data_IF_426780663237
#
_entry.id   IF_426780663237
#
_cell.length_a   1.000
_cell.length_b   1.000
_cell.length_c   1.000
_cell.angle_alpha   90.00
_cell.angle_beta   90.00
_cell.angle_gamma   90.00
#
_symmetry.space_group_name_H-M   'P 1'
#
loop_
_entity.id
_entity.type
_entity.pdbx_description
1 polymer ?
#
# COMPACT_ATOMS: atom_id res chain seq x y z
N UNK A 1 21.02 24.31 -18.34
CA UNK A 1 20.26 22.56 -18.25
C UNK A 1 20.53 22.06 -16.84
N UNK A 2 19.81 22.31 -15.80
CA UNK A 2 20.22 22.60 -14.16
C UNK A 2 18.59 22.04 -13.64
N UNK A 3 17.80 21.59 -14.82
CA UNK A 3 16.10 20.66 -14.08
C UNK A 3 15.52 20.02 -13.93
N UNK A 4 16.58 18.61 -14.63
CA UNK A 4 16.43 17.25 -13.87
C UNK A 4 16.33 16.47 -12.36
N UNK A 5 17.95 17.00 -12.03
CA UNK A 5 18.22 16.65 -10.64
C UNK A 5 17.23 16.29 -9.71
N UNK A 6 16.51 17.22 -9.60
CA UNK A 6 15.37 17.50 -8.67
C UNK A 6 14.10 16.56 -8.75
N UNK A 7 13.99 15.95 -10.17
CA UNK A 7 12.75 15.91 -10.84
C UNK A 7 13.47 13.91 -10.28
N UNK A 8 14.62 13.50 -10.47
CA UNK A 8 14.50 11.86 -10.15
C UNK A 8 14.59 11.75 -8.49
N UNK A 9 15.10 12.90 -8.02
CA UNK A 9 15.18 12.93 -6.52
C UNK A 9 13.93 12.88 -5.99
N UNK A 10 12.93 13.26 -6.63
CA UNK A 10 11.40 13.23 -6.19
C UNK A 10 10.92 11.95 -6.66
N UNK A 11 11.22 11.85 -7.87
CA UNK A 11 10.90 10.43 -8.13
C UNK A 11 11.24 9.05 -6.93
N UNK A 12 12.48 8.86 -6.65
CA UNK A 12 12.65 8.10 -5.71
C UNK A 12 12.26 8.11 -4.15
N UNK A 13 11.26 8.80 -4.36
CA UNK A 13 10.63 9.31 -2.50
C UNK A 13 9.44 8.29 -2.52
N UNK A 14 9.39 7.71 -1.57
CA UNK A 14 8.28 6.81 -0.97
C UNK A 14 7.38 8.25 -0.65
N UNK A 15 6.56 8.05 -1.27
CA UNK A 15 4.63 8.50 -0.61
C UNK A 15 4.44 7.88 0.55
N UNK A 16 3.35 8.29 1.39
CA UNK A 16 2.59 7.53 2.49
C UNK A 16 1.19 8.23 2.69
N UNK A 17 0.46 7.27 3.22
CA UNK A 17 -0.92 7.37 3.58
C UNK A 17 -1.29 6.98 4.79
N UNK A 18 -2.06 7.12 5.51
CA UNK A 18 -2.68 6.16 6.53
C UNK A 18 -4.15 6.04 5.96
N UNK A 19 -4.72 5.35 5.97
CA UNK A 19 -6.27 4.49 5.66
C UNK A 19 -7.36 3.74 6.48
N UNK A 20 -8.29 4.24 6.91
CA UNK A 20 -8.77 3.34 7.64
C UNK A 20 -8.98 2.18 7.01
N UNK A 21 -9.29 0.96 7.72
CA UNK A 21 -9.52 -0.19 7.30
C UNK A 21 -10.98 -0.69 7.64
N UNK A 22 -11.99 -1.08 6.95
CA UNK A 22 -13.65 -1.34 6.83
C UNK A 22 -13.94 -2.35 8.18
N UNK A 23 -14.93 -2.59 8.50
CA UNK A 23 -15.00 -3.57 9.43
C UNK A 23 -14.45 -5.03 8.95
N UNK A 24 -15.55 -5.37 7.54
CA UNK A 24 -14.77 -6.31 7.12
C UNK A 24 -13.22 -7.05 6.69
N UNK A 25 -12.44 -5.84 7.27
CA UNK A 25 -11.41 -6.04 6.92
C UNK A 25 -10.91 -5.38 5.22
N UNK A 26 -11.64 -4.65 4.99
CA UNK A 26 -11.08 -4.25 3.41
C UNK A 26 -10.47 -2.71 3.77
N UNK A 27 -9.78 -2.14 2.80
CA UNK A 27 -9.16 -0.67 2.68
C UNK A 27 -9.34 -0.23 1.33
N UNK A 28 -9.14 0.87 1.06
CA UNK A 28 -9.31 1.36 -0.26
C UNK A 28 -8.10 2.36 -0.38
N UNK A 29 -7.23 1.74 -1.41
CA UNK A 29 -5.79 2.35 -1.72
C UNK A 29 -5.95 4.05 -2.70
N UNK A 30 -5.33 4.92 -1.91
CA UNK A 30 -5.17 5.96 -2.59
C UNK A 30 -4.98 6.22 -4.02
N UNK A 31 -5.55 6.95 -4.88
CA UNK A 31 -5.73 7.19 -6.54
C UNK A 31 -4.36 6.93 -6.71
N UNK A 32 -3.18 7.53 -6.45
CA UNK A 32 -1.89 7.16 -6.88
C UNK A 32 -0.81 6.14 -6.18
N UNK A 33 -1.87 4.94 -5.21
CA UNK A 33 -1.21 4.12 -5.34
C UNK A 33 -1.76 2.77 -6.24
N UNK A 34 -2.89 2.99 -6.56
CA UNK A 34 -3.77 2.34 -7.75
C UNK A 34 -2.45 2.06 -8.97
N UNK A 35 -2.24 3.54 -9.38
CA UNK A 35 -1.89 4.02 -10.70
C UNK A 35 -0.35 3.42 -10.65
N UNK A 36 0.09 3.05 -9.47
CA UNK A 36 1.59 2.72 -9.33
C UNK A 36 1.55 0.98 -9.33
N UNK A 37 0.26 0.56 -9.30
CA UNK A 37 -0.29 -1.04 -9.56
C UNK A 37 -1.02 -1.42 -11.06
N UNK A 38 -1.08 -0.46 -11.53
CA UNK A 38 -1.97 -0.11 -12.98
C UNK A 38 -3.17 -1.07 -12.73
N UNK A 39 -3.63 -0.48 -11.11
CA UNK A 39 -5.36 -1.36 -11.06
C UNK A 39 -6.20 -0.06 -11.20
N UNK A 40 -5.56 0.93 -12.00
CA UNK A 40 -6.89 1.65 -12.21
C UNK A 40 -7.42 1.33 -13.85
N UNK A 41 -7.13 -0.04 -14.33
CA UNK A 41 -7.59 -0.31 -15.41
C UNK A 41 -9.65 0.15 -15.50
N UNK A 42 -9.81 0.26 -16.75
CA UNK A 42 -11.63 0.78 -17.01
C UNK A 42 -11.94 -0.09 -18.00
N UNK A 43 -12.81 -0.62 -17.58
CA UNK A 43 -13.32 -1.46 -18.63
C UNK A 43 -14.22 -1.18 -19.33
N UNK A 44 -14.82 -1.63 -20.74
CA UNK A 44 -15.38 -1.00 -21.78
C UNK A 44 -16.59 -0.43 -21.42
N UNK A 45 -17.47 -0.48 -20.55
CA UNK A 45 -18.53 0.61 -20.25
C UNK A 45 -17.64 1.74 -19.44
N UNK A 46 -17.28 1.77 -19.30
CA UNK A 46 -15.96 3.23 -18.41
C UNK A 46 -16.46 3.14 -16.70
N UNK A 47 -16.83 1.70 -16.22
CA UNK A 47 -16.73 1.65 -14.97
C UNK A 47 -14.72 1.12 -14.93
N UNK A 48 -14.86 1.31 -13.49
CA UNK A 48 -13.64 0.78 -13.38
C UNK A 48 -13.56 -0.93 -13.11
N UNK A 49 -12.34 -1.13 -13.74
CA UNK A 49 -12.11 -3.11 -14.19
C UNK A 49 -11.80 -3.65 -12.54
N UNK A 50 -12.20 -4.74 -12.37
CA UNK A 50 -11.78 -5.75 -11.22
C UNK A 50 -10.16 -5.60 -11.69
N UNK A 51 -9.09 -5.51 -11.01
CA UNK A 51 -7.79 -5.52 -10.97
C UNK A 51 -7.41 -6.51 -10.17
N UNK A 52 -6.27 -7.75 -10.74
CA UNK A 52 -4.99 -8.56 -10.01
C UNK A 52 -3.86 -7.75 -9.80
N UNK A 53 -3.23 -7.86 -8.62
CA UNK A 53 -2.17 -7.71 -8.05
C UNK A 53 -1.60 -8.82 -7.27
N UNK A 54 0.27 -8.52 -7.25
CA UNK A 54 0.85 -9.33 -6.81
C UNK A 54 1.21 -8.92 -5.72
N UNK A 55 0.94 -10.20 -4.73
CA UNK A 55 1.56 -9.58 -3.00
C UNK A 55 1.95 -10.67 -2.52
N UNK A 56 3.02 -10.07 -1.80
CA UNK A 56 4.05 -10.85 -0.86
C UNK A 56 3.91 -10.62 0.74
N UNK A 57 4.26 -11.17 1.19
CA UNK A 57 4.56 -10.74 2.74
C UNK A 57 6.18 -10.65 2.73
N UNK A 58 6.26 -9.62 3.88
CA UNK A 58 7.81 -9.23 4.10
C UNK A 58 7.54 -9.13 5.40
N UNK A 59 8.16 -9.69 6.41
CA UNK A 59 8.13 -9.72 7.97
C UNK A 59 6.71 -9.42 8.42
N UNK A 60 6.83 -7.44 8.86
CA UNK A 60 4.88 -7.05 9.13
C UNK A 60 4.84 -6.58 8.20
N UNK A 61 4.94 -6.73 6.91
CA UNK A 61 4.42 -5.66 6.10
C UNK A 61 3.76 -6.42 4.83
N UNK A 62 2.80 -6.39 3.52
CA UNK A 62 2.09 -7.01 2.54
C UNK A 62 2.70 -5.96 1.65
N UNK A 63 4.08 -6.75 0.79
CA UNK A 63 3.85 -5.73 -0.75
C UNK A 63 3.37 -6.08 -1.78
N UNK A 64 2.68 -5.22 -2.59
CA UNK A 64 1.54 -5.13 -3.68
C UNK A 64 2.50 -4.83 -4.80
N UNK A 65 2.64 -5.67 -6.30
CA UNK A 65 2.81 -5.00 -7.35
C UNK A 65 2.01 -5.72 -8.34
N UNK A 66 2.05 -4.76 -9.90
CA UNK A 66 0.89 -5.16 -10.70
C UNK A 66 1.17 -6.59 -11.47
N UNK A 67 2.82 -6.93 -10.66
CA UNK A 67 3.23 -8.16 -11.65
C UNK A 67 4.30 -8.87 -10.42
N UNK A 68 4.44 -9.95 -11.39
CA UNK A 68 5.55 -10.51 -11.44
C UNK A 68 5.47 -11.60 -9.88
N UNK A 69 6.61 -11.98 -8.87
CA UNK A 69 6.05 -13.32 -8.02
C UNK A 69 5.07 -13.38 -6.83
N UNK A 70 4.47 -13.95 -6.23
CA UNK A 70 3.66 -13.48 -5.27
C UNK A 70 2.17 -14.35 -5.28
N UNK A 71 1.10 -14.26 -3.99
CA UNK A 71 0.09 -14.59 -4.53
C UNK A 71 -0.45 -13.71 -4.96
N UNK A 72 -2.02 -13.45 -5.76
CA UNK A 72 -2.92 -12.60 -6.71
C UNK A 72 -3.80 -12.37 -5.26
N UNK A 73 -4.12 -11.16 -5.69
CA UNK A 73 -5.32 -10.45 -5.05
C UNK A 73 -5.90 -9.54 -5.36
N UNK A 74 -7.26 -9.66 -5.45
CA UNK A 74 -8.04 -8.96 -6.35
C UNK A 74 -8.51 -7.66 -5.35
N UNK A 75 -8.08 -6.39 -6.52
CA UNK A 75 -8.41 -5.17 -6.35
C UNK A 75 -9.79 -4.86 -6.89
N UNK A 76 -10.80 -4.53 -6.57
CA UNK A 76 -12.19 -4.16 -6.91
C UNK A 76 -12.23 -2.86 -8.03
N UNK A 77 -13.27 -2.82 -8.95
CA UNK A 77 -12.87 -1.27 -9.42
C UNK A 77 -13.37 -0.21 -8.41
N UNK A 78 -13.64 -0.11 -7.49
CA UNK A 78 -12.83 0.85 -6.70
C UNK A 78 -11.64 0.99 -6.12
N UNK A 79 -10.50 0.25 -6.05
CA UNK A 79 -9.54 0.76 -5.59
C UNK A 79 -9.33 -0.44 -4.56
N UNK A 80 -10.26 -0.94 -4.15
CA UNK A 80 -10.53 -1.62 -2.54
C UNK A 80 -9.98 -3.30 -2.92
N UNK A 81 -9.37 -3.80 -1.72
CA UNK A 81 -8.57 -4.96 -1.58
C UNK A 81 -8.73 -5.49 -0.22
N UNK A 82 -8.90 -6.61 0.05
CA UNK A 82 -9.11 -6.97 1.12
C UNK A 82 -7.66 -7.73 1.93
N UNK A 83 -7.73 -7.24 2.84
CA UNK A 83 -6.54 -7.30 3.79
C UNK A 83 -6.56 -9.08 4.09
N UNK A 84 -5.21 -9.28 4.08
CA UNK A 84 -4.64 -11.01 4.75
C UNK A 84 -5.41 -10.87 6.23
N UNK A 85 -5.72 -12.63 6.56
CA UNK A 85 -6.24 -12.29 7.68
C UNK A 85 -5.31 -11.82 8.82
N UNK A 86 -3.75 -12.21 8.92
CA UNK A 86 -3.07 -11.78 9.61
C UNK A 86 -2.98 -10.00 9.78
N UNK A 87 -3.08 -9.30 8.92
CA UNK A 87 -2.89 -8.08 8.52
C UNK A 87 -4.02 -7.67 9.07
N UNK A 88 -4.96 -7.85 8.77
CA UNK A 88 -6.30 -7.36 9.61
C UNK A 88 -6.49 -7.27 10.95
N UNK A 89 -5.28 -8.74 11.76
CA UNK A 89 -5.89 -8.88 12.88
C UNK A 89 -4.65 -7.91 13.61
N UNK A 90 -3.68 -7.25 13.07
CA UNK A 90 -2.72 -6.61 13.86
C UNK A 90 -3.23 -5.23 13.55
N UNK A 91 -4.36 -4.53 13.06
CA UNK A 91 -5.02 -3.63 12.37
C UNK A 91 -5.97 -3.59 12.96
N UNK A 92 -6.53 -4.49 14.33
CA UNK A 92 -7.93 -4.24 15.51
C UNK A 92 -7.72 -3.44 16.25
N UNK A 93 -6.22 -3.03 16.74
CA UNK A 93 -6.37 -1.61 17.97
C UNK A 93 -6.39 -0.59 16.78
N UNK A 94 -5.89 -0.13 15.92
CA UNK A 94 -5.42 1.01 15.33
C UNK A 94 -6.56 1.43 14.38
N UNK A 95 -7.24 0.26 13.58
CA UNK A 95 -8.32 0.37 12.84
C UNK A 95 -8.11 1.05 11.37
N UNK A 96 -6.45 0.90 10.86
CA UNK A 96 -5.86 1.88 10.20
C UNK A 96 -4.67 0.86 9.55
N UNK A 97 -4.27 1.14 8.54
CA UNK A 97 -3.35 0.92 7.79
C UNK A 97 -2.34 1.96 7.39
N UNK A 98 -1.04 1.90 7.35
CA UNK A 98 0.27 2.78 6.28
C UNK A 98 -0.05 2.53 4.95
N UNK A 99 -0.26 2.85 3.97
CA UNK A 99 0.26 2.46 2.72
C UNK A 99 1.25 3.50 2.12
N UNK A 100 2.40 2.85 1.79
CA UNK A 100 3.64 3.68 1.44
C UNK A 100 3.65 3.12 -0.50
N UNK A 101 4.08 3.97 -0.97
CA UNK A 101 4.63 3.96 -2.25
C UNK A 101 5.35 4.09 -2.82
N UNK A 102 6.33 3.78 -3.80
CA UNK A 102 6.95 4.25 -4.93
C UNK A 102 6.67 3.86 -6.31
N UNK A 103 6.75 4.87 -7.58
CA UNK A 103 6.78 4.88 -8.11
C UNK A 103 7.91 4.53 -9.59
N UNK A 104 9.66 4.93 -9.03
CA UNK A 104 10.53 4.93 -10.09
C UNK A 104 11.29 3.43 -9.07
N UNK A 105 12.08 2.95 -10.05
CA UNK A 105 13.02 1.69 -9.64
C UNK A 105 11.94 0.46 -9.65
N UNK A 106 11.58 0.16 -8.32
CA UNK A 106 10.69 -0.54 -8.52
C UNK A 106 9.37 -0.27 -8.24
N UNK A 107 8.22 -0.53 -9.19
CA UNK A 107 7.44 0.39 -8.55
C UNK A 107 6.66 -0.69 -7.77
N UNK A 108 6.11 -0.47 -6.12
CA UNK A 108 5.31 -0.91 -5.23
C UNK A 108 4.55 -0.45 -4.23
N UNK A 109 3.57 -0.83 -3.84
CA UNK A 109 3.16 -0.23 -2.74
C UNK A 109 3.54 -1.41 -1.69
N UNK A 110 3.29 -0.46 -0.19
CA UNK A 110 3.56 -1.18 0.87
C UNK A 110 2.93 -1.14 1.99
N UNK A 111 2.05 -2.11 2.36
CA UNK A 111 0.82 -1.97 3.02
C UNK A 111 1.37 -2.59 5.18
N UNK A 112 1.52 -1.42 5.49
CA UNK A 112 1.47 -2.51 7.25
C UNK A 112 0.54 -1.55 8.62
N UNK A 113 0.47 -2.76 9.45
CA UNK A 113 -0.28 -2.24 10.67
C UNK A 113 0.20 -0.74 11.26
N UNK A 114 -0.54 -0.03 11.35
CA UNK A 114 -0.28 1.60 11.93
C UNK A 114 0.51 1.35 12.89
N UNK A 115 0.05 -0.11 14.26
CA UNK A 115 0.92 0.09 15.11
C UNK A 115 3.19 -0.51 15.26
N UNK A 116 2.87 -0.43 13.89
CA UNK A 116 4.53 -0.30 13.77
C UNK A 116 4.89 1.30 14.32
N UNK A 117 4.11 2.30 13.77
CA UNK A 117 4.55 3.29 14.08
C UNK A 117 4.64 4.02 15.93
N UNK A 118 3.71 3.15 16.16
CA UNK A 118 4.00 3.48 17.88
C UNK A 118 5.10 2.32 18.34
N UNK A 119 5.09 1.27 18.09
CA UNK A 119 6.60 1.05 18.08
C UNK A 119 7.79 1.47 18.10
N UNK A 120 7.97 2.71 16.72
CA UNK A 120 8.72 3.33 16.35
C UNK A 120 9.14 4.50 17.13
N UNK A 121 8.04 4.81 17.66
CA UNK A 121 7.57 6.27 18.50
C UNK A 121 8.13 5.47 19.63
N UNK A 122 7.93 4.18 20.43
CA UNK A 122 8.42 3.77 21.76
C UNK A 122 10.09 3.75 21.48
N UNK A 123 10.43 3.10 20.28
CA UNK A 123 11.94 3.43 20.16
C UNK A 123 12.42 4.45 20.44
N UNK A 124 12.05 5.56 19.63
CA UNK A 124 12.96 6.75 19.67
C UNK A 124 12.68 7.68 21.31
N UNK A 125 11.60 7.15 21.73
CA UNK A 125 11.41 8.02 23.36
C UNK A 125 12.40 7.35 24.49
N UNK A 126 12.85 6.30 23.60
CA UNK A 126 13.44 5.30 24.74
C UNK A 126 12.50 4.30 25.57
N UNK A 127 11.46 4.08 25.16
CA UNK A 127 10.02 3.70 25.79
C UNK A 127 9.99 1.53 25.68
N UNK A 128 10.75 1.40 24.66
CA UNK A 128 11.14 0.23 23.95
C UNK A 128 11.99 -0.35 24.86
N UNK A 129 11.36 -1.43 25.60
CA UNK A 129 11.91 -2.56 26.05
C UNK A 129 11.27 -4.03 25.71
#
# INVERSE_FOLDING_TARGET
MLRDLGDERHALRWRQWIVGVEPIGRVTLPVEARAVLGADGVDADGAGADGVVRALCRDLTLVLRGGGAGASLAVDGRGRLFLSAWLRRATVSSGSVLVAFRCVGQPMVVLAATGVLDAMVDGVAGEGR
#
